data_IF_475257180279
#
_entry.id   IF_475257180279
#
_cell.length_a   1.000
_cell.length_b   1.000
_cell.length_c   1.000
_cell.angle_alpha   90.00
_cell.angle_beta   90.00
_cell.angle_gamma   90.00
#
_symmetry.space_group_name_H-M   'P 1'
#
loop_
_entity.id
_entity.type
_entity.pdbx_description
1 polymer ?
#
# COMPACT_ATOMS: atom_id res chain seq x y z
N UNK A 1 21.40 -1.32 35.27
CA UNK A 1 20.20 -0.06 35.20
C UNK A 1 19.93 -0.21 33.91
N UNK A 2 19.03 -0.76 33.18
CA UNK A 2 18.78 -1.41 31.80
C UNK A 2 17.71 0.12 31.17
N UNK A 3 18.64 0.44 30.19
CA UNK A 3 17.69 1.87 29.37
C UNK A 3 16.35 1.86 29.23
N UNK A 4 15.22 2.43 29.35
CA UNK A 4 13.92 2.05 29.08
C UNK A 4 14.13 2.73 27.55
N UNK A 5 13.63 1.71 26.51
CA UNK A 5 13.73 2.05 25.45
C UNK A 5 12.94 2.81 25.09
N UNK A 6 13.01 4.23 24.72
CA UNK A 6 12.11 5.64 24.59
C UNK A 6 11.26 4.92 23.75
N UNK A 7 9.77 4.85 23.91
CA UNK A 7 8.57 4.29 22.94
C UNK A 7 8.81 5.53 21.87
N UNK A 8 8.96 5.37 20.67
CA UNK A 8 8.18 5.91 19.40
C UNK A 8 7.39 5.44 18.84
N UNK A 9 6.46 6.64 18.52
CA UNK A 9 5.56 6.18 17.04
C UNK A 9 5.64 4.85 16.05
N UNK A 10 7.20 5.23 15.83
CA UNK A 10 7.31 4.41 14.56
C UNK A 10 7.61 2.83 15.48
N UNK A 11 8.09 2.58 16.32
CA UNK A 11 8.31 1.72 17.28
C UNK A 11 6.81 0.81 17.47
N UNK A 12 5.95 1.73 18.05
CA UNK A 12 4.40 1.18 18.15
C UNK A 12 3.80 0.95 17.08
N UNK A 13 4.04 1.72 15.82
CA UNK A 13 3.51 1.00 14.38
C UNK A 13 4.32 -0.48 14.19
N UNK A 14 5.38 -0.11 14.41
CA UNK A 14 6.15 -1.58 13.68
C UNK A 14 5.68 -2.98 14.70
N UNK A 15 5.43 -2.72 15.59
CA UNK A 15 4.99 -3.30 17.13
C UNK A 15 3.38 -4.00 16.39
N UNK A 16 2.80 -2.98 16.39
CA UNK A 16 1.52 -3.51 15.39
C UNK A 16 1.36 -4.21 14.02
N UNK A 17 2.68 -3.74 13.01
CA UNK A 17 2.24 -4.45 11.88
C UNK A 17 3.10 -5.93 12.24
N UNK A 18 3.87 -5.84 12.79
CA UNK A 18 4.39 -7.41 13.35
C UNK A 18 3.44 -8.12 13.97
N UNK A 19 2.20 -8.04 15.17
CA UNK A 19 1.39 -8.12 15.97
C UNK A 19 0.27 -8.95 14.65
N UNK A 20 0.07 -7.73 13.61
CA UNK A 20 -1.19 -7.60 12.52
C UNK A 20 -0.42 -9.21 11.56
N UNK A 21 0.62 -9.19 11.03
CA UNK A 21 0.97 -10.80 10.03
C UNK A 21 1.39 -11.79 10.99
N UNK A 22 1.30 -11.58 12.59
CA UNK A 22 1.77 -12.78 13.45
C UNK A 22 -0.05 -13.70 13.11
N UNK A 23 -0.85 -12.59 13.71
CA UNK A 23 -1.87 -12.97 14.36
C UNK A 23 -3.41 -12.36 13.43
N UNK A 24 -2.95 -11.75 12.64
CA UNK A 24 -3.85 -11.07 12.16
C UNK A 24 -4.64 -9.78 12.65
N UNK A 25 -5.24 -9.51 11.74
CA UNK A 25 -5.64 -7.41 12.34
C UNK A 25 -6.63 -7.04 13.57
N UNK A 26 -7.61 -8.60 13.62
CA UNK A 26 -8.36 -8.25 14.80
C UNK A 26 -7.60 -8.48 15.94
N UNK A 27 -6.25 -8.96 16.29
CA UNK A 27 -5.22 -9.33 17.11
C UNK A 27 -4.40 -7.59 17.59
N UNK A 28 -4.41 -6.80 16.63
CA UNK A 28 -3.91 -5.27 16.85
C UNK A 28 -5.29 -4.76 18.06
N UNK A 29 -4.39 -4.45 19.11
CA UNK A 29 -5.34 -3.64 20.18
C UNK A 29 -3.99 -3.06 21.02
N UNK A 30 -4.68 -2.21 21.47
CA UNK A 30 -3.67 -1.20 22.19
C UNK A 30 -3.11 -1.80 23.82
N UNK A 31 -3.78 -2.28 23.99
CA UNK A 31 -3.19 -3.29 25.32
C UNK A 31 -2.12 -4.57 24.59
N UNK A 32 -2.90 -5.20 23.35
CA UNK A 32 -1.99 -6.26 22.64
C UNK A 32 -0.49 -5.74 22.37
N UNK A 33 -0.44 -4.36 21.58
CA UNK A 33 0.86 -3.86 21.38
C UNK A 33 1.71 -3.60 22.63
N UNK A 34 0.74 -3.13 23.48
CA UNK A 34 1.41 -2.56 24.60
C UNK A 34 2.15 -3.21 25.23
N UNK A 35 1.70 -4.67 25.46
CA UNK A 35 2.51 -6.29 25.68
C UNK A 35 3.51 -6.14 24.85
N UNK A 36 3.24 -6.47 23.76
CA UNK A 36 3.87 -6.39 23.12
C UNK A 36 6.11 -5.60 22.97
N UNK A 37 5.50 -4.28 23.80
CA UNK A 37 6.75 -3.22 23.58
C UNK A 37 6.98 -3.04 24.99
N UNK A 38 6.31 -4.30 26.00
CA UNK A 38 6.91 -4.34 27.44
C UNK A 38 6.77 -2.83 28.11
N UNK A 39 5.28 -2.23 27.91
CA UNK A 39 4.89 -1.19 28.30
C UNK A 39 3.52 -0.88 28.85
N UNK A 40 2.76 -0.16 29.72
CA UNK A 40 1.36 0.54 29.60
C UNK A 40 1.02 0.88 28.77
N UNK A 41 -0.44 0.36 28.31
CA UNK A 41 -1.81 1.10 27.55
C UNK A 41 -1.11 2.08 27.25
N UNK A 42 -1.36 2.82 28.31
CA UNK A 42 -1.29 4.57 28.56
C UNK A 42 0.09 5.48 27.87
N UNK A 43 0.93 4.27 27.86
CA UNK A 43 2.48 4.72 27.35
C UNK A 43 2.13 5.10 25.89
N UNK A 44 1.03 4.03 24.98
CA UNK A 44 1.09 4.60 23.73
C UNK A 44 0.28 5.52 23.54
N UNK A 45 -0.72 6.08 24.59
CA UNK A 45 -1.48 7.23 23.88
C UNK A 45 -0.88 8.24 23.89
N UNK A 46 0.24 8.56 23.76
CA UNK A 46 1.51 9.59 24.09
C UNK A 46 1.62 9.57 22.49
N UNK A 47 1.76 8.74 21.70
CA UNK A 47 1.97 8.27 20.63
C UNK A 47 1.43 8.09 19.42
N UNK A 48 -0.03 7.48 19.86
CA UNK A 48 -1.18 7.36 19.28
C UNK A 48 -2.83 7.19 19.37
N UNK A 49 -3.42 7.91 19.27
CA UNK A 49 -4.26 8.21 20.24
C UNK A 49 -5.48 7.88 20.18
N UNK A 50 -5.93 6.98 19.55
CA UNK A 50 -6.51 5.50 19.64
C UNK A 50 -6.11 4.23 18.81
N UNK A 51 -7.66 3.58 18.67
CA UNK A 51 -6.94 2.30 17.78
C UNK A 51 -7.06 2.67 16.03
N UNK A 52 -8.08 3.79 15.56
CA UNK A 52 -8.05 4.52 14.60
C UNK A 52 -6.94 5.20 14.46
N UNK A 53 -6.81 6.03 14.76
CA UNK A 53 -4.78 6.50 14.51
C UNK A 53 -3.94 5.74 14.75
N UNK A 54 -4.03 4.32 15.06
CA UNK A 54 -3.02 3.04 15.07
C UNK A 54 -3.18 2.68 13.69
N UNK A 55 -4.64 2.26 13.41
CA UNK A 55 -4.57 1.74 11.43
C UNK A 55 -4.33 2.63 10.85
N UNK A 56 -4.53 3.91 10.73
CA UNK A 56 -4.26 5.29 9.94
C UNK A 56 -2.53 5.29 10.16
N UNK A 57 -2.00 5.03 10.84
CA UNK A 57 -0.44 4.80 11.43
C UNK A 57 0.10 3.59 10.34
N UNK A 58 -0.29 2.18 10.36
CA UNK A 58 -0.04 1.24 9.92
C UNK A 58 -0.53 1.40 8.09
N UNK A 59 -1.67 1.98 7.50
CA UNK A 59 -1.46 2.11 6.40
C UNK A 59 -0.53 2.92 5.88
N UNK A 60 -0.46 4.09 6.52
CA UNK A 60 1.10 5.40 5.97
C UNK A 60 2.29 4.61 6.03
N UNK A 61 2.39 3.17 7.13
CA UNK A 61 3.37 2.60 7.26
C UNK A 61 3.88 1.73 5.76
N UNK A 62 2.79 1.04 5.22
CA UNK A 62 2.55 0.15 4.36
C UNK A 62 2.58 1.12 2.74
N UNK A 63 2.54 1.99 2.68
CA UNK A 63 2.40 3.47 1.67
C UNK A 63 4.40 4.36 2.01
N UNK A 64 4.86 3.76 2.84
CA UNK A 64 6.45 3.96 3.02
C UNK A 64 7.43 2.64 2.31
N UNK A 65 6.66 1.32 2.08
CA UNK A 65 7.11 0.60 1.75
C UNK A 65 7.40 0.44 0.05
N UNK A 66 6.90 1.39 -0.84
CA UNK A 66 6.15 1.13 -2.12
C UNK A 66 7.58 1.72 -2.52
N UNK A 67 7.50 1.38 -3.68
CA UNK A 67 8.97 1.80 -4.25
C UNK A 67 9.21 3.17 -4.77
N UNK A 68 10.09 4.15 -4.34
CA UNK A 68 10.35 5.35 -4.84
C UNK A 68 10.00 5.45 -6.52
N UNK A 69 9.36 6.33 -7.00
CA UNK A 69 9.50 6.69 -8.17
C UNK A 69 10.30 7.25 -8.65
N UNK A 70 11.05 6.33 -9.36
CA UNK A 70 11.93 6.78 -10.20
C UNK A 70 12.30 7.86 -10.75
N UNK A 71 12.71 8.72 -11.58
CA UNK A 71 12.64 9.70 -12.64
C UNK A 71 13.37 8.87 -13.82
N UNK A 72 14.03 7.98 -13.60
CA UNK A 72 14.51 7.02 -15.01
C UNK A 72 13.84 6.26 -15.48
N UNK A 73 13.67 5.66 -16.88
CA UNK A 73 13.10 5.00 -17.30
C UNK A 73 11.84 5.32 -17.85
N UNK A 74 10.77 5.48 -18.81
CA UNK A 74 9.43 5.47 -19.42
C UNK A 74 9.15 5.42 -18.47
N UNK A 75 7.18 6.32 -18.70
CA UNK A 75 6.59 6.41 -17.53
C UNK A 75 5.34 5.17 -17.65
N UNK A 76 5.56 4.40 -18.50
CA UNK A 76 4.77 3.25 -18.12
C UNK A 76 5.42 1.78 -17.21
N UNK A 77 6.51 1.83 -17.78
CA UNK A 77 7.96 0.97 -16.62
C UNK A 77 7.67 1.45 -15.55
N UNK A 78 7.62 2.57 -15.30
CA UNK A 78 7.63 3.21 -12.99
C UNK A 78 6.25 3.00 -13.19
N UNK A 79 4.98 3.15 -13.77
CA UNK A 79 3.66 2.11 -13.18
C UNK A 79 4.02 0.76 -12.61
N UNK A 80 4.16 0.25 -13.70
CA UNK A 80 4.54 -1.36 -13.67
C UNK A 80 5.32 -1.88 -12.50
N UNK A 81 6.52 -1.14 -12.50
CA UNK A 81 7.63 -1.09 -11.09
C UNK A 81 6.84 -0.41 -9.76
N UNK A 82 5.96 0.22 -9.86
CA UNK A 82 5.23 1.07 -8.80
C UNK A 82 3.88 -0.23 -8.54
N UNK A 83 3.24 -1.13 -9.41
CA UNK A 83 2.16 -2.36 -9.45
C UNK A 83 2.85 -2.79 -8.61
N UNK A 84 4.22 -3.70 -8.97
CA UNK A 84 5.42 -4.66 -8.13
C UNK A 84 5.15 -4.91 -7.04
N UNK A 85 5.55 -3.33 -6.82
CA UNK A 85 5.57 -2.78 -5.27
C UNK A 85 4.82 -2.68 -4.45
N UNK A 86 3.34 -2.82 -4.61
CA UNK A 86 1.98 -2.46 -4.46
C UNK A 86 1.76 -4.15 -3.97
N UNK A 87 1.53 -4.72 -4.69
CA UNK A 87 1.85 -6.38 -4.74
C UNK A 87 2.17 -7.23 -4.12
N UNK A 88 3.79 -6.53 -3.79
CA UNK A 88 4.19 -7.35 -3.02
C UNK A 88 4.64 -6.70 -1.86
N UNK A 89 3.75 -6.06 -1.84
CA UNK A 89 3.15 -5.75 -0.17
C UNK A 89 2.66 -6.19 0.10
N UNK A 90 1.24 -6.30 -0.85
CA UNK A 90 0.40 -6.82 -0.11
C UNK A 90 0.38 -8.52 -0.01
N UNK A 91 1.11 -8.93 -0.15
CA UNK A 91 1.90 -10.30 -0.65
C UNK A 91 2.24 -10.60 1.48
N UNK A 92 3.89 -9.51 1.48
CA UNK A 92 4.09 -9.47 2.91
C UNK A 92 3.18 -9.23 3.68
N UNK A 93 2.49 -8.02 4.07
CA UNK A 93 1.19 -7.87 4.82
C UNK A 93 -0.56 -7.90 4.71
N UNK A 94 -0.81 -9.27 4.44
CA UNK A 94 -1.46 -9.95 3.95
C UNK A 94 -3.31 -9.11 4.73
N UNK A 95 -2.95 -9.32 6.52
CA UNK A 95 -3.69 -8.48 6.98
C UNK A 95 -3.98 -7.46 7.21
N UNK A 96 -3.28 -6.29 7.16
CA UNK A 96 -3.05 -4.74 7.18
C UNK A 96 -3.27 -4.26 5.54
N UNK A 97 -2.91 -5.07 4.58
CA UNK A 97 -3.42 -4.59 2.95
C UNK A 97 -5.00 -3.96 2.85
N UNK A 98 -5.78 -4.74 3.47
CA UNK A 98 -7.03 -4.49 2.90
C UNK A 98 -7.49 -2.89 3.59
N UNK A 99 -6.84 -2.77 4.61
CA UNK A 99 -6.94 -1.27 5.11
C UNK A 99 -6.69 -0.29 4.04
N UNK A 100 -5.74 -0.49 2.75
CA UNK A 100 -5.60 0.27 1.97
C UNK A 100 -6.72 0.86 0.78
N UNK A 101 -7.77 -0.07 1.04
CA UNK A 101 -9.30 0.12 0.10
C UNK A 101 -10.41 0.76 1.34
N UNK A 102 -10.45 0.74 2.62
CA UNK A 102 -11.47 1.27 3.24
C UNK A 102 -10.68 2.22 4.10
N UNK A 103 -9.89 3.02 4.05
CA UNK A 103 -9.08 3.89 5.08
C UNK A 103 -9.03 5.30 4.09
N UNK A 104 -9.43 5.92 4.42
CA UNK A 104 -9.10 7.56 3.57
C UNK A 104 -7.45 7.96 3.12
N UNK A 105 -6.89 7.97 2.15
CA UNK A 105 -5.79 7.95 1.75
C UNK A 105 -5.39 9.63 1.82
N UNK A 106 -5.47 9.81 2.73
CA UNK A 106 -5.70 11.71 2.71
C UNK A 106 -3.86 11.96 2.99
N UNK A 107 -2.98 11.24 3.69
CA UNK A 107 -1.39 11.00 4.25
C UNK A 107 -0.60 12.21 3.21
N UNK A 108 0.30 12.64 3.76
CA UNK A 108 1.50 12.91 2.49
C UNK A 108 1.88 11.77 1.84
N UNK A 109 1.95 10.93 2.40
CA UNK A 109 2.86 10.29 1.52
C UNK A 109 1.54 9.06 0.79
N UNK A 110 0.45 9.04 0.47
CA UNK A 110 -0.77 8.69 -0.15
C UNK A 110 -0.83 9.83 -0.75
N UNK A 111 -0.28 11.27 -0.56
CA UNK A 111 -0.25 12.32 -1.76
C UNK A 111 0.59 12.05 -2.86
N UNK A 112 1.88 12.20 -2.26
CA UNK A 112 3.22 11.69 -2.97
C UNK A 112 2.87 10.19 -3.82
N UNK A 113 2.51 9.16 -3.76
CA UNK A 113 2.25 8.46 -4.35
C UNK A 113 0.80 8.41 -5.77
N UNK A 114 -0.19 9.49 -5.18
CA UNK A 114 -1.10 9.36 -5.78
C UNK A 114 -0.48 10.48 -7.21
N UNK A 115 0.27 11.90 -6.73
CA UNK A 115 1.13 12.83 -7.67
C UNK A 115 2.27 11.96 -8.49
N UNK A 116 2.32 10.73 -8.16
CA UNK A 116 3.98 10.40 -8.99
C UNK A 116 3.37 9.68 -9.85
N UNK A 117 1.93 8.95 -9.89
CA UNK A 117 1.34 8.10 -10.65
C UNK A 117 0.74 9.70 -11.72
N UNK A 118 -0.02 10.57 -11.54
CA UNK A 118 -0.07 11.22 -12.27
C UNK A 118 0.78 11.93 -12.86
N UNK A 119 2.37 12.55 -12.89
CA UNK A 119 3.03 12.77 -12.66
C UNK A 119 3.58 11.83 -14.00
N UNK A 120 3.34 10.60 -13.90
CA UNK A 120 4.03 9.79 -15.30
C UNK A 120 2.87 9.34 -16.20
N UNK A 121 1.46 9.89 -15.87
CA UNK A 121 0.28 9.75 -16.78
C UNK A 121 0.51 10.66 -17.55
N UNK A 122 0.74 12.02 -17.17
CA UNK A 122 0.95 13.14 -17.68
C UNK A 122 1.70 13.00 -18.76
N UNK A 123 3.16 12.62 -18.35
CA UNK A 123 4.12 12.58 -19.13
C UNK A 123 4.02 11.65 -20.38
N UNK A 124 3.37 10.18 -20.15
CA UNK A 124 2.77 9.40 -21.09
C UNK A 124 1.56 10.21 -22.20
N UNK A 125 1.19 11.88 -22.26
CA UNK A 125 0.35 12.28 -23.01
C UNK A 125 -1.08 12.95 -21.94
N UNK A 126 -1.22 12.24 -21.25
CA UNK A 126 -3.05 12.62 -20.76
C UNK A 126 -2.97 13.81 -20.18
N UNK A 127 -3.73 14.63 -20.23
CA UNK A 127 -4.21 15.88 -19.78
C UNK A 127 -4.95 15.81 -18.07
N UNK A 128 -4.65 16.63 -17.26
CA UNK A 128 -4.63 16.53 -16.04
C UNK A 128 -6.30 16.02 -15.15
N UNK A 129 -7.14 16.29 -16.44
CA UNK A 129 -8.65 16.01 -15.64
C UNK A 129 -8.63 13.87 -16.07
N UNK A 130 -8.29 14.14 -17.20
CA UNK A 130 -7.80 12.40 -17.68
C UNK A 130 -7.10 12.06 -16.85
N UNK A 131 -6.01 12.43 -16.29
CA UNK A 131 -4.74 11.89 -15.35
C UNK A 131 -5.07 11.22 -14.27
N UNK A 132 -6.14 12.30 -14.05
CA UNK A 132 -6.63 12.26 -11.63
C UNK A 132 -7.30 10.79 -12.41
N UNK A 133 -7.82 10.83 -13.22
CA UNK A 133 -9.33 10.03 -13.58
C UNK A 133 -8.91 8.14 -13.96
N UNK A 134 -7.79 8.69 -14.68
CA UNK A 134 -6.87 7.13 -14.83
C UNK A 134 -5.90 6.55 -13.72
N UNK A 135 -5.69 7.85 -13.10
CA UNK A 135 -4.94 7.15 -11.42
C UNK A 135 -5.90 6.55 -10.64
N UNK A 136 -7.46 7.19 -10.61
CA UNK A 136 -8.15 6.43 -9.58
C UNK A 136 -8.22 5.33 -10.59
N UNK A 137 -8.94 4.89 -11.44
CA UNK A 137 -8.70 3.60 -12.15
C UNK A 137 -8.41 2.59 -12.03
N UNK A 138 -7.06 2.83 -12.10
CA UNK A 138 -5.72 2.03 -12.26
C UNK A 138 -5.02 1.74 -10.68
N UNK A 139 -5.32 2.57 -9.96
CA UNK A 139 -5.05 2.12 -8.08
C UNK A 139 -6.00 1.65 -7.81
N UNK A 140 -7.28 1.80 -8.12
CA UNK A 140 -8.71 0.58 -7.30
C UNK A 140 -8.42 -0.81 -8.30
N UNK A 141 -8.05 -1.26 -9.48
CA UNK A 141 -7.96 -2.20 -10.28
C UNK A 141 -6.15 -2.78 -9.55
N UNK A 142 -5.31 -2.44 -9.59
CA UNK A 142 -3.82 -2.58 -8.94
C UNK A 142 -4.36 -3.36 -7.30
N UNK A 143 -4.79 -1.87 -6.71
CA UNK A 143 -4.94 -2.51 -5.10
C UNK A 143 -6.17 -3.79 -4.85
N UNK A 144 -7.27 -3.55 -5.85
CA UNK A 144 -8.08 -4.51 -5.50
C UNK A 144 -7.28 -5.93 -6.19
N UNK A 145 -6.84 -6.02 -7.12
CA UNK A 145 -5.85 -7.51 -7.38
C UNK A 145 -5.41 -7.90 -6.16
N UNK A 146 -4.45 -7.07 -5.72
CA UNK A 146 -3.46 -7.25 -4.61
C UNK A 146 -4.09 -8.00 -3.56
N UNK A 147 -5.14 -6.79 -2.93
CA UNK A 147 -6.27 -7.16 -2.25
C UNK A 147 -6.14 -8.39 -1.86
N UNK A 148 -7.40 -9.27 -3.38
CA UNK A 148 -7.49 -10.46 -3.45
C UNK A 148 -7.04 -11.43 -3.17
N UNK A 149 -5.87 -11.44 -4.17
CA UNK A 149 -4.14 -12.16 -3.79
C UNK A 149 -3.69 -12.53 -2.47
N UNK A 150 -3.78 -11.56 -1.75
CA UNK A 150 -3.63 -11.84 -0.67
C UNK A 150 -4.29 -12.17 0.79
N UNK A 151 -6.04 -11.58 0.13
CA UNK A 151 -6.68 -12.61 0.67
C UNK A 151 -7.16 -14.24 0.84
N UNK A 152 -6.35 -14.80 -0.37
CA UNK A 152 -6.57 -16.21 -0.79
C UNK A 152 -7.55 -16.39 -1.73
N UNK A 153 -8.26 -15.19 -2.26
CA UNK A 153 -9.57 -15.62 -3.47
C UNK A 153 -8.72 -16.23 -4.46
N UNK A 154 -7.76 -16.33 -4.84
CA UNK A 154 -7.38 -16.99 -5.87
C UNK A 154 -6.24 -18.25 -5.39
N UNK A 155 -6.54 -18.55 -4.63
CA UNK A 155 -5.65 -20.45 -3.86
C UNK A 155 -5.77 -21.40 -4.58
N UNK A 156 -7.02 -21.40 -5.66
CA UNK A 156 -7.05 -22.90 -6.02
C UNK A 156 -6.58 -22.68 -7.45
N UNK A 157 -5.25 -21.58 -7.97
CA UNK A 157 -4.38 -22.06 -8.62
C UNK A 157 -3.33 -21.40 -8.61
N UNK A 158 -2.14 -21.69 -9.86
CA UNK A 158 -0.80 -21.83 -9.34
C UNK A 158 -0.35 -20.36 -9.61
N UNK A 159 0.62 -20.09 -8.57
CA UNK A 159 1.26 -19.12 -8.60
C UNK A 159 1.79 -18.51 -9.61
N UNK A 160 2.18 -19.15 -10.96
CA UNK A 160 2.42 -18.51 -12.41
C UNK A 160 1.55 -18.14 -12.83
N UNK A 161 -0.08 -18.84 -13.05
CA UNK A 161 -1.19 -18.31 -13.45
C UNK A 161 -1.70 -17.15 -12.90
N UNK A 162 -1.38 -16.67 -11.51
CA UNK A 162 -2.06 -15.68 -10.93
C UNK A 162 -0.52 -14.67 -11.37
N UNK A 163 0.12 -14.94 -11.42
CA UNK A 163 1.18 -13.71 -11.85
C UNK A 163 1.51 -13.63 -13.46
N UNK A 164 0.76 -14.52 -14.39
CA UNK A 164 0.65 -13.87 -15.68
C UNK A 164 -1.15 -12.96 -15.70
N UNK A 165 -1.62 -13.39 -14.82
CA UNK A 165 -3.37 -12.66 -14.56
C UNK A 165 -3.24 -11.09 -14.22
N UNK A 166 -2.14 -11.13 -13.29
CA UNK A 166 -1.36 -9.64 -13.08
C UNK A 166 -0.82 -8.77 -14.12
N UNK A 167 0.12 -9.23 -14.52
CA UNK A 167 1.10 -8.93 -15.78
C UNK A 167 0.00 -8.37 -17.14
N UNK A 168 -1.19 -9.63 -17.33
CA UNK A 168 -2.21 -9.25 -18.18
C UNK A 168 -2.78 -8.04 -17.47
N UNK A 169 -3.17 -7.65 -16.57
CA UNK A 169 -4.13 -6.79 -16.21
C UNK A 169 -3.62 -5.48 -16.27
N UNK A 170 -2.13 -5.53 -16.01
CA UNK A 170 -0.87 -4.32 -16.18
C UNK A 170 -1.53 -3.84 -17.68
N UNK A 171 -1.09 -5.24 -18.59
CA UNK A 171 -1.52 -5.11 -20.03
C UNK A 171 -2.46 -4.18 -20.36
N UNK A 172 -3.83 -4.35 -19.86
CA UNK A 172 -5.03 -3.92 -20.28
C UNK A 172 -5.36 -2.68 -19.81
N UNK A 173 -4.74 -2.28 -18.63
CA UNK A 173 -4.72 -1.25 -18.34
C UNK A 173 -4.15 -0.06 -18.84
N UNK A 174 -2.75 -0.06 -19.45
CA UNK A 174 -1.86 0.48 -20.79
C UNK A 174 -3.05 0.34 -21.70
N UNK A 175 -3.00 -0.27 -22.67
CA UNK A 175 -3.81 -0.43 -23.24
C UNK A 175 -5.09 0.25 -23.33
N UNK A 176 -6.04 0.62 -22.43
CA UNK A 176 -7.10 1.56 -22.26
C UNK A 176 -7.15 2.89 -21.69
N UNK A 177 -5.65 3.40 -21.89
CA UNK A 177 -4.99 4.53 -21.73
C UNK A 177 -5.25 5.61 -23.35
N UNK A 178 -5.85 6.64 -23.33
CA UNK A 178 -6.10 7.09 -24.29
C UNK A 178 -4.25 7.84 -24.53
N UNK A 179 -3.42 7.32 -24.63
CA UNK A 179 -1.92 7.82 -25.12
C UNK A 179 -2.02 8.14 -26.62
N UNK A 180 -1.35 9.53 -26.93
CA UNK A 180 -1.05 10.13 -28.29
C UNK A 180 0.28 9.22 -28.50
N UNK A 181 -0.01 8.82 -29.46
CA UNK A 181 1.27 7.92 -30.20
C UNK A 181 1.53 6.10 -30.20
N UNK A 182 0.11 5.53 -29.51
CA UNK A 182 -0.13 3.74 -29.50
C UNK A 182 -1.34 3.91 -30.51
N UNK A 183 -1.28 4.54 -32.11
CA UNK A 183 -2.55 4.02 -32.79
C UNK A 183 -1.96 3.34 -33.80
N UNK A 184 -2.17 1.82 -33.88
CA UNK A 184 -1.40 1.02 -34.59
C UNK A 184 -1.55 1.54 -36.08
#
# INVERSE_FOLDING_TARGET
>A
MGRVAQISRTAVLAAALQLADEQGLAAVTMHAVARRLHVTPMALYRHVADKDALLDGLVELLLTEYPRPSAEGRWDERLVALADGIRATARRHPAVFPLLLTRPAVTPTARRVRNAVQAALREGGLPDPEAARAERLISTAVLGFAASEAAGRFRHHDQSVIDEDFAELLRWLRRALPVPGDVP
#
